data_IF_432548692282
#
_entry.id   IF_432548692282
#
_cell.length_a   1.000
_cell.length_b   1.000
_cell.length_c   1.000
_cell.angle_alpha   90.00
_cell.angle_beta   90.00
_cell.angle_gamma   90.00
#
_symmetry.space_group_name_H-M   'P 1'
#
loop_
_entity.id
_entity.type
_entity.pdbx_description
1 polymer ?
#
# COMPACT_ATOMS: atom_id res chain seq x y z
N UNK A 1 0.93 -24.91 37.78
CA UNK A 1 1.20 -23.94 36.64
C UNK A 1 -0.64 -23.49 36.21
N UNK A 2 -1.15 -22.68 36.67
CA UNK A 2 -2.47 -22.08 36.51
C UNK A 2 -2.49 -21.62 34.85
N UNK A 3 -3.44 -22.45 34.22
CA UNK A 3 -3.66 -22.41 32.59
C UNK A 3 -4.87 -21.12 32.84
N UNK A 4 -4.44 -19.72 32.32
CA UNK A 4 -5.37 -18.63 32.22
C UNK A 4 -6.03 -19.38 30.90
N UNK A 5 -7.55 -19.09 31.26
CA UNK A 5 -8.53 -19.26 29.78
C UNK A 5 -8.55 -17.95 28.94
N UNK A 6 -7.71 -18.24 28.01
CA UNK A 6 -8.91 -17.01 27.07
C UNK A 6 -10.29 -17.18 26.90
N UNK A 7 -11.27 -16.05 28.00
CA UNK A 7 -12.71 -16.22 27.74
C UNK A 7 -12.93 -15.57 26.18
N UNK A 8 -13.39 -16.38 24.92
CA UNK A 8 -14.57 -15.58 24.23
C UNK A 8 -15.18 -14.70 24.79
N UNK A 9 -14.50 -13.52 25.03
CA UNK A 9 -15.48 -12.09 24.91
C UNK A 9 -14.24 -10.95 24.55
N UNK A 10 -13.45 -11.28 23.36
CA UNK A 10 -13.04 -9.96 22.67
C UNK A 10 -14.48 -8.69 22.58
N UNK A 11 -14.41 -7.69 23.92
CA UNK A 11 -15.57 -7.09 23.55
C UNK A 11 -16.46 -5.92 22.72
N UNK A 12 -17.64 -6.19 21.92
CA UNK A 12 -17.66 -5.00 21.29
C UNK A 12 -17.24 -3.56 21.09
N UNK A 13 -16.70 -3.40 22.65
CA UNK A 13 -16.37 -1.96 22.68
C UNK A 13 -14.43 -2.07 22.01
N UNK A 14 -13.74 -3.08 21.74
CA UNK A 14 -12.92 -3.32 21.03
C UNK A 14 -13.08 -3.23 19.37
N UNK A 15 -14.29 -3.71 19.32
CA UNK A 15 -14.41 -3.63 17.64
C UNK A 15 -14.78 -2.06 16.84
N UNK A 16 -15.64 -1.40 18.38
CA UNK A 16 -16.10 0.10 18.27
C UNK A 16 -14.57 0.84 17.80
N UNK A 17 -14.05 0.75 19.21
CA UNK A 17 -12.41 1.08 19.20
C UNK A 17 -11.89 0.85 17.78
N UNK A 18 -12.05 -0.27 17.46
CA UNK A 18 -11.04 -0.44 16.02
C UNK A 18 -11.78 0.01 14.98
N UNK A 19 -13.13 0.00 14.89
CA UNK A 19 -13.79 0.65 14.01
C UNK A 19 -13.87 2.28 13.70
N UNK A 20 -13.55 3.10 14.68
CA UNK A 20 -13.40 4.52 15.45
C UNK A 20 -12.26 5.30 14.91
N UNK A 21 -11.38 4.09 15.23
CA UNK A 21 -9.56 3.98 14.60
C UNK A 21 -9.49 3.75 13.44
N UNK A 22 -10.37 2.96 12.67
CA UNK A 22 -10.91 2.66 11.46
C UNK A 22 -11.51 3.37 10.54
N UNK A 23 -12.04 4.48 10.81
CA UNK A 23 -12.90 5.68 10.70
C UNK A 23 -11.62 6.90 10.65
N UNK A 24 -11.35 7.22 11.50
CA UNK A 24 -10.02 8.03 11.19
C UNK A 24 -9.12 7.55 10.44
N UNK A 25 -8.69 6.48 10.06
CA UNK A 25 -7.60 5.70 9.21
C UNK A 25 -8.23 5.67 7.92
N UNK A 26 -9.80 5.86 7.76
CA UNK A 26 -9.88 6.09 6.32
C UNK A 26 -9.77 7.63 5.80
N UNK A 27 -9.36 8.50 6.40
CA UNK A 27 -8.79 9.82 6.15
C UNK A 27 -7.61 9.79 5.61
N UNK A 28 -6.82 8.39 6.36
CA UNK A 28 -5.44 8.18 6.09
C UNK A 28 -5.04 7.21 4.84
N UNK A 29 -5.50 6.08 4.70
CA UNK A 29 -5.54 5.43 4.05
C UNK A 29 -7.28 5.25 3.55
N UNK A 30 -7.59 5.06 2.26
CA UNK A 30 -8.59 4.32 1.85
C UNK A 30 -9.66 3.10 2.45
N UNK A 31 -8.94 2.79 3.99
CA UNK A 31 -9.50 1.52 4.72
C UNK A 31 -11.32 1.65 3.99
N UNK A 32 -10.98 0.73 2.48
CA UNK A 32 -13.31 0.66 2.45
C UNK A 32 -14.23 0.03 3.75
N UNK A 33 -14.76 0.87 4.45
CA UNK A 33 -15.41 0.44 5.42
C UNK A 33 -16.11 -1.28 5.36
N UNK A 34 -16.12 -1.33 3.81
CA UNK A 34 -16.35 -3.05 3.62
C UNK A 34 -15.45 -3.53 3.92
N UNK A 35 -14.12 -3.55 3.94
CA UNK A 35 -13.24 -4.50 4.44
C UNK A 35 -13.07 -5.12 6.04
N UNK A 36 -13.87 -4.12 6.78
CA UNK A 36 -14.26 -4.12 8.27
C UNK A 36 -15.16 -5.07 8.70
N UNK A 37 -16.40 -4.41 7.99
CA UNK A 37 -17.75 -5.14 8.16
C UNK A 37 -17.84 -6.80 7.08
N UNK A 38 -16.34 -7.14 6.39
CA UNK A 38 -16.53 -7.97 5.77
C UNK A 38 -15.54 -9.01 6.82
N UNK A 39 -14.83 -8.22 7.79
CA UNK A 39 -13.99 -9.08 8.17
C UNK A 39 -14.79 -9.24 10.18
N UNK A 40 -15.76 -8.52 10.11
CA UNK A 40 -16.27 -8.90 11.21
C UNK A 40 -17.22 -9.97 10.61
N UNK A 41 -18.05 -10.06 9.57
CA UNK A 41 -19.18 -11.34 9.31
C UNK A 41 -18.41 -12.46 9.06
N UNK A 42 -17.07 -12.79 8.37
CA UNK A 42 -16.31 -13.76 8.55
C UNK A 42 -15.52 -14.07 10.14
N UNK A 43 -16.13 -13.39 11.16
CA UNK A 43 -16.15 -13.79 12.81
C UNK A 43 -16.88 -14.27 12.90
N UNK A 44 -18.64 -13.59 12.45
CA UNK A 44 -19.75 -13.98 13.14
C UNK A 44 -20.13 -15.21 12.45
N UNK A 45 -19.83 -15.97 11.75
CA UNK A 45 -20.02 -17.16 10.67
C UNK A 45 -19.59 -18.32 11.21
N UNK A 46 -19.98 -19.39 12.20
CA UNK A 46 -19.92 -20.02 12.38
C UNK A 46 -19.43 -21.64 12.05
N UNK A 47 -20.13 -21.45 10.76
CA UNK A 47 -19.82 -22.81 9.63
C UNK A 47 -19.03 -22.44 8.11
N UNK A 48 -18.07 -21.57 8.36
CA UNK A 48 -17.29 -21.34 7.03
C UNK A 48 -15.99 -22.39 6.97
N UNK A 49 -16.25 -23.27 5.59
CA UNK A 49 -15.24 -23.67 5.83
C UNK A 49 -13.41 -23.38 6.13
N UNK A 50 -12.25 -23.84 6.26
CA UNK A 50 -10.54 -23.44 6.08
C UNK A 50 -10.48 -22.60 4.84
N UNK A 51 -11.02 -23.81 3.44
CA UNK A 51 -10.85 -23.27 2.30
C UNK A 51 -11.79 -21.64 2.12
N UNK A 52 -12.97 -21.37 2.47
CA UNK A 52 -13.81 -20.20 2.43
C UNK A 52 -13.16 -19.31 3.33
N UNK A 53 -12.83 -19.48 4.39
CA UNK A 53 -12.05 -18.55 5.60
C UNK A 53 -10.59 -18.09 4.89
N UNK A 54 -9.50 -18.90 4.47
CA UNK A 54 -8.53 -18.74 3.62
C UNK A 54 -8.77 -17.81 2.25
N UNK A 55 -9.92 -18.06 1.47
CA UNK A 55 -10.38 -17.11 0.54
C UNK A 55 -10.54 -15.87 1.05
N UNK A 56 -11.47 -15.55 1.24
CA UNK A 56 -12.08 -14.36 2.16
C UNK A 56 -11.07 -13.74 3.08
N UNK A 57 -10.25 -13.98 3.77
CA UNK A 57 -9.28 -13.50 4.19
C UNK A 57 -8.47 -13.24 3.29
N UNK A 58 -7.44 -13.97 2.65
CA UNK A 58 -6.88 -13.41 1.31
C UNK A 58 -7.73 -12.28 0.28
N UNK A 59 -8.69 -12.10 0.18
CA UNK A 59 -8.99 -11.01 -0.87
C UNK A 59 -9.00 -9.80 -0.06
N UNK A 60 -9.16 -10.04 1.17
CA UNK A 60 -8.90 -8.78 2.45
C UNK A 60 -7.91 -8.60 2.23
N UNK A 61 -6.43 -9.21 2.53
CA UNK A 61 -5.43 -9.14 2.50
C UNK A 61 -5.22 -8.61 1.32
N UNK A 62 -4.98 -8.85 -0.03
CA UNK A 62 -5.16 -8.18 -1.26
C UNK A 62 -5.52 -6.62 -1.36
N UNK A 63 -6.72 -6.62 -0.63
CA UNK A 63 -7.41 -5.28 -0.81
C UNK A 63 -6.78 -4.29 0.32
N UNK A 64 -5.92 -4.73 1.13
CA UNK A 64 -5.43 -4.08 2.08
C UNK A 64 -3.94 -3.60 1.77
N UNK A 65 -3.72 -4.52 0.63
CA UNK A 65 -2.17 -3.89 0.02
C UNK A 65 -2.33 -3.28 -1.04
N UNK A 66 -3.33 -3.40 -1.72
CA UNK A 66 -3.84 -2.44 -3.05
C UNK A 66 -3.75 -1.10 -2.72
N UNK A 67 -4.84 -1.20 -1.64
CA UNK A 67 -5.21 0.69 -0.98
C UNK A 67 -3.77 1.15 -0.18
N UNK A 68 -3.01 0.54 -0.19
CA UNK A 68 -1.78 1.19 0.33
C UNK A 68 -1.14 1.43 -1.24
N UNK A 69 -0.48 0.78 -1.73
CA UNK A 69 0.07 0.93 -2.89
C UNK A 69 -1.03 2.27 -3.86
N UNK A 70 -2.05 2.20 -3.59
CA UNK A 70 -3.04 3.36 -3.97
C UNK A 70 -2.49 4.56 -3.68
N UNK A 71 -2.76 4.84 -1.98
CA UNK A 71 -2.45 5.76 -1.27
C UNK A 71 -0.60 5.98 -1.46
N UNK A 72 0.31 5.41 -1.63
CA UNK A 72 1.87 5.66 -2.57
C UNK A 72 1.21 6.31 -3.53
N UNK A 73 0.93 5.72 -4.49
CA UNK A 73 0.56 6.57 -6.01
C UNK A 73 0.29 8.00 -5.58
N UNK A 74 -1.14 7.94 -5.24
CA UNK A 74 -1.51 9.30 -5.05
C UNK A 74 -1.06 10.62 -4.39
N UNK A 75 0.11 9.98 -2.84
CA UNK A 75 0.99 10.81 -2.28
C UNK A 75 1.90 10.98 -3.54
N UNK A 76 2.49 10.34 -4.36
CA UNK A 76 3.71 10.62 -5.16
C UNK A 76 3.20 11.56 -6.03
N UNK A 77 2.48 11.59 -6.79
CA UNK A 77 1.50 12.38 -7.96
C UNK A 77 1.47 13.57 -6.71
N UNK A 78 0.81 13.52 -5.76
CA UNK A 78 0.95 15.13 -5.30
C UNK A 78 2.53 15.84 -5.05
N UNK A 79 3.36 14.76 -4.64
CA UNK A 79 4.96 15.38 -4.40
C UNK A 79 5.42 15.41 -6.06
N UNK A 80 4.76 15.03 -6.96
CA UNK A 80 5.34 15.19 -8.45
C UNK A 80 4.96 16.63 -8.86
N UNK A 81 3.22 16.98 -8.52
CA UNK A 81 2.82 18.44 -9.37
C UNK A 81 3.52 19.10 -8.48
N UNK A 82 3.53 18.93 -7.08
CA UNK A 82 3.97 20.10 -5.91
C UNK A 82 5.55 20.76 -6.34
N UNK A 83 6.52 19.56 -6.91
CA UNK A 83 8.15 19.28 -6.86
C UNK A 83 8.67 18.73 -7.76
N UNK A 84 8.08 19.57 -9.15
CA UNK A 84 8.46 18.82 -10.50
C UNK A 84 10.10 18.75 -11.12
N UNK A 85 10.49 19.78 -10.51
CA UNK A 85 11.96 20.29 -10.98
C UNK A 85 13.48 19.00 -10.04
N UNK A 86 12.45 18.94 -8.92
CA UNK A 86 13.41 17.90 -7.93
C UNK A 86 13.36 16.82 -8.71
N UNK A 87 12.21 16.28 -9.54
CA UNK A 87 12.46 14.74 -10.15
C UNK A 87 12.84 14.83 -11.65
N UNK A 88 12.59 15.60 -12.10
CA UNK A 88 12.69 15.59 -13.49
C UNK A 88 13.79 16.69 -14.04
N UNK A 89 14.94 16.21 -14.13
CA UNK A 89 16.13 16.89 -14.71
C UNK A 89 16.85 16.45 -16.06
N UNK A 90 16.17 15.96 -16.92
CA UNK A 90 16.10 15.50 -18.20
C UNK A 90 15.72 16.71 -18.74
N UNK A 91 16.79 17.19 -20.07
CA UNK A 91 16.79 17.66 -21.33
C UNK A 91 15.10 17.12 -22.09
N UNK A 92 14.35 18.10 -22.53
CA UNK A 92 13.31 17.79 -22.96
C UNK A 92 13.60 17.99 -24.61
N UNK A 93 13.34 16.84 -25.76
CA UNK A 93 14.02 16.81 -26.83
C UNK A 93 12.63 18.04 -27.38
N UNK A 94 13.31 19.42 -28.06
CA UNK A 94 12.54 20.06 -28.42
C UNK A 94 11.29 19.73 -29.23
N UNK A 95 11.43 18.61 -30.01
CA UNK A 95 10.24 18.14 -30.81
C UNK A 95 9.09 17.89 -30.12
N UNK A 96 9.23 17.33 -29.33
CA UNK A 96 8.21 17.20 -28.26
C UNK A 96 7.50 18.56 -27.31
N UNK A 97 8.50 19.82 -27.35
CA UNK A 97 7.82 20.57 -26.89
C UNK A 97 6.56 21.41 -27.74
N UNK A 98 7.34 21.12 -29.32
CA UNK A 98 6.58 21.54 -30.35
C UNK A 98 5.03 20.72 -30.49
N UNK A 99 5.17 19.57 -30.03
CA UNK A 99 4.37 18.24 -30.41
C UNK A 99 2.58 18.63 -28.87
N UNK A 100 3.31 18.94 -27.83
CA UNK A 100 2.49 18.44 -26.66
C UNK A 100 1.78 19.96 -26.21
N UNK A 101 1.67 20.87 -27.55
CA UNK A 101 1.32 22.32 -27.16
C UNK A 101 1.03 23.25 -25.75
N UNK A 102 1.62 22.30 -24.75
CA UNK A 102 2.12 23.15 -23.78
C UNK A 102 2.51 22.31 -22.74
N UNK A 103 3.80 23.31 -22.15
CA UNK A 103 4.23 22.68 -21.03
C UNK A 103 3.97 21.97 -20.04
N UNK A 104 2.83 22.29 -19.69
CA UNK A 104 1.89 21.36 -18.91
C UNK A 104 1.27 20.24 -18.93
N UNK A 105 1.17 20.07 -20.65
CA UNK A 105 1.20 18.47 -21.10
C UNK A 105 2.03 17.74 -21.17
N UNK A 106 3.40 18.62 -21.26
CA UNK A 106 4.65 17.61 -20.98
C UNK A 106 4.59 17.23 -19.97
N UNK A 107 4.46 17.68 -18.80
CA UNK A 107 4.72 17.43 -17.22
C UNK A 107 3.80 16.54 -16.90
N UNK A 108 2.93 16.69 -17.30
CA UNK A 108 1.63 15.60 -16.88
C UNK A 108 1.81 13.93 -17.81
N UNK A 109 2.97 14.47 -19.22
CA UNK A 109 3.21 13.02 -19.20
C UNK A 109 3.98 12.48 -18.61
N UNK A 110 5.42 13.19 -18.48
CA UNK A 110 6.24 13.30 -17.43
C UNK A 110 5.96 11.96 -16.52
N UNK A 111 4.69 12.71 -15.53
CA UNK A 111 4.57 12.12 -14.40
C UNK A 111 3.80 10.70 -14.50
N UNK A 112 2.82 11.24 -16.21
CA UNK A 112 2.22 10.06 -16.32
C UNK A 112 3.08 8.69 -16.26
N UNK A 113 4.43 8.80 -17.32
CA UNK A 113 4.98 7.84 -17.56
C UNK A 113 6.04 7.49 -16.54
N UNK A 114 6.52 8.12 -15.13
CA UNK A 114 7.35 7.65 -14.65
C UNK A 114 6.48 7.39 -13.19
N UNK A 115 5.39 7.63 -13.02
CA UNK A 115 4.02 6.36 -12.63
C UNK A 115 3.91 5.33 -13.01
N UNK A 116 3.51 5.46 -14.35
CA UNK A 116 3.40 4.32 -14.78
C UNK A 116 4.30 3.04 -14.98
N UNK A 117 6.05 3.43 -15.17
CA UNK A 117 7.30 2.79 -14.59
C UNK A 117 7.14 2.16 -13.08
N UNK A 118 6.65 2.89 -12.30
CA UNK A 118 7.13 2.82 -10.78
C UNK A 118 5.72 1.79 -10.12
N UNK A 119 4.28 2.02 -11.01
CA UNK A 119 3.29 1.09 -10.83
C UNK A 119 4.02 -0.56 -11.08
N UNK A 120 5.16 -0.66 -11.76
CA UNK A 120 5.29 -2.11 -12.50
C UNK A 120 6.82 -2.62 -11.87
N UNK A 121 7.49 -1.19 -11.05
CA UNK A 121 9.21 -1.39 -10.21
C UNK A 121 8.87 -1.54 -8.89
N UNK A 122 9.92 -2.40 -8.43
CA UNK A 122 10.34 -2.96 -7.47
C UNK A 122 10.23 -1.97 -6.19
N UNK A 123 8.86 -2.12 -5.00
CA UNK A 123 8.96 -0.76 -4.06
C UNK A 123 10.63 -0.29 -3.59
N UNK A 124 11.57 -1.21 -3.45
CA UNK A 124 13.01 -0.54 -3.21
C UNK A 124 13.99 0.04 -4.60
N UNK A 125 13.01 0.42 -5.87
CA UNK A 125 13.63 0.83 -6.86
C UNK A 125 12.97 2.29 -6.59
N UNK A 126 11.80 2.74 -6.32
CA UNK A 126 10.53 3.62 -6.19
C UNK A 126 11.33 4.52 -4.73
N UNK A 127 11.78 3.77 -3.73
CA UNK A 127 12.11 4.26 -2.37
C UNK A 127 13.85 4.58 -2.58
N UNK A 128 14.20 3.86 -3.70
CA UNK A 128 15.63 4.70 -4.26
C UNK A 128 15.91 5.57 -5.36
N UNK A 129 14.68 5.64 -5.95
CA UNK A 129 14.47 6.79 -7.12
C UNK A 129 14.18 8.03 -6.54
N UNK A 130 13.26 8.45 -5.15
CA UNK A 130 12.62 9.61 -4.38
C UNK A 130 13.88 10.16 -3.52
N UNK A 131 14.50 8.97 -3.24
CA UNK A 131 16.14 9.29 -2.46
C UNK A 131 16.93 9.95 -3.55
N UNK A 132 17.41 9.30 -4.36
CA UNK A 132 18.49 9.81 -5.55
C UNK A 132 17.77 11.28 -5.74
N UNK A 133 16.78 11.69 -6.08
CA UNK A 133 16.47 12.62 -6.55
C UNK A 133 16.21 14.00 -5.98
N UNK A 134 15.69 13.24 -4.68
CA UNK A 134 15.75 14.50 -3.45
C UNK A 134 16.20 14.51 -2.09
N UNK A 135 16.82 13.68 -1.85
CA UNK A 135 17.45 12.70 -0.42
C UNK A 135 16.50 12.45 0.29
N UNK A 136 14.87 12.62 -0.20
CA UNK A 136 13.52 11.81 0.30
C UNK A 136 14.06 10.72 0.78
N UNK A 137 13.82 9.87 1.94
CA UNK A 137 13.47 8.36 2.28
C UNK A 137 12.07 8.39 2.60
N UNK A 138 11.32 7.57 1.46
CA UNK A 138 10.07 7.15 2.19
C UNK A 138 9.89 6.44 3.01
N UNK A 139 10.56 4.93 3.16
CA UNK A 139 11.05 4.12 4.43
C UNK A 139 11.73 4.78 5.47
N UNK A 140 12.06 4.51 6.98
CA UNK A 140 12.87 5.14 7.56
C UNK A 140 14.12 3.71 7.83
N UNK A 141 13.56 2.82 7.62
CA UNK A 141 14.85 1.81 7.56
C UNK A 141 14.76 0.70 6.30
N UNK A 142 15.38 -0.19 6.20
CA UNK A 142 15.16 -1.16 5.29
C UNK A 142 14.41 -2.40 5.73
N UNK A 143 13.86 -2.33 7.00
CA UNK A 143 13.42 -3.71 7.70
C UNK A 143 11.76 -3.39 7.09
N UNK A 144 11.18 -2.23 7.47
CA UNK A 144 10.27 -1.34 6.89
C UNK A 144 9.88 -1.66 5.28
N UNK A 145 10.66 -0.92 4.45
CA UNK A 145 11.06 -1.28 3.01
C UNK A 145 10.59 -2.96 2.88
N UNK A 146 11.79 -3.98 3.02
CA UNK A 146 11.43 -5.46 2.96
C UNK A 146 10.15 -6.09 3.29
N UNK A 147 9.35 -5.26 4.39
CA UNK A 147 8.32 -6.01 5.03
C UNK A 147 7.21 -5.62 4.01
N UNK A 148 6.94 -3.99 3.68
CA UNK A 148 6.34 -4.03 2.60
C UNK A 148 6.22 -4.37 1.00
N UNK A 149 7.30 -4.37 0.92
CA UNK A 149 7.78 -5.03 -0.51
C UNK A 149 7.67 -6.51 -0.17
N UNK A 150 7.62 -7.64 0.79
CA UNK A 150 6.69 -8.69 1.09
C UNK A 150 5.38 -9.17 1.03
N UNK A 151 5.02 -7.95 1.51
CA UNK A 151 2.82 -8.14 1.43
C UNK A 151 2.79 -7.57 -0.11
N UNK A 152 3.20 -6.92 -0.43
CA UNK A 152 3.11 -6.57 -2.45
C UNK A 152 3.62 -7.71 -2.98
N UNK A 153 4.41 -8.77 -2.76
CA UNK A 153 4.58 -9.63 -3.70
C UNK A 153 3.60 -11.12 -2.92
N UNK A 154 3.46 -11.09 -1.97
CA UNK A 154 2.14 -11.70 -1.26
C UNK A 154 1.30 -11.62 -2.00
N UNK A 155 0.90 -10.43 -1.90
CA UNK A 155 -0.76 -10.05 -2.77
C UNK A 155 -0.71 -10.30 -4.23
N UNK A 156 0.93 -10.05 -4.72
CA UNK A 156 0.82 -10.70 -6.36
C UNK A 156 0.78 -11.94 -6.32
N UNK A 157 1.08 -13.02 -5.58
CA UNK A 157 1.05 -14.53 -5.72
C UNK A 157 -0.51 -14.68 -5.63
N UNK A 158 -1.38 -14.36 -4.61
CA UNK A 158 -2.47 -14.39 -4.48
C UNK A 158 -3.52 -13.93 -5.44
N UNK A 159 -3.34 -13.12 -5.72
CA UNK A 159 -4.09 -12.10 -7.30
C UNK A 159 -3.40 -12.88 -8.42
N UNK A 160 -2.38 -13.18 -8.78
CA UNK A 160 -1.98 -13.21 -10.07
C UNK A 160 -2.00 -15.18 -10.38
N UNK A 161 -1.24 -15.36 -8.85
CA UNK A 161 -1.37 -17.23 -9.22
C UNK A 161 -2.42 -18.03 -8.26
N UNK A 162 -3.75 -17.46 -8.10
CA UNK A 162 -4.08 -18.09 -7.08
C UNK A 162 -4.25 -18.37 -5.55
N UNK A 163 -2.52 -17.77 -5.07
CA UNK A 163 -2.04 -18.03 -4.13
C UNK A 163 -0.97 -19.11 -4.29
N UNK A 164 -0.78 -20.04 -5.33
CA UNK A 164 0.12 -21.02 -6.09
C UNK A 164 1.38 -20.44 -6.17
N UNK A 165 2.67 -20.89 -5.04
CA UNK A 165 3.69 -20.05 -5.12
C UNK A 165 4.29 -20.67 -6.98
N UNK A 166 4.58 -20.39 -7.90
CA UNK A 166 5.15 -20.53 -9.37
C UNK A 166 6.80 -20.35 -9.06
N UNK A 167 7.07 -20.29 -10.33
CA UNK A 167 8.73 -20.75 -9.94
C UNK A 167 9.23 -18.71 -10.10
N UNK A 168 8.40 -17.84 -10.78
CA UNK A 168 8.34 -16.37 -11.06
C UNK A 168 8.08 -15.44 -9.60
N UNK A 169 7.24 -16.16 -8.86
CA UNK A 169 7.17 -15.77 -7.73
C UNK A 169 8.35 -16.55 -6.40
N UNK A 170 8.11 -17.42 -6.23
CA UNK A 170 10.29 -17.65 -5.73
C UNK A 170 10.87 -17.38 -5.24
N UNK A 171 11.26 -16.63 -6.33
CA UNK A 171 12.46 -15.58 -6.97
C UNK A 171 12.17 -14.15 -5.82
N UNK A 172 10.80 -13.54 -6.22
CA UNK A 172 10.15 -12.57 -5.05
C UNK A 172 9.98 -13.05 -3.68
N UNK A 173 9.65 -14.17 -3.37
CA UNK A 173 9.39 -14.81 -2.00
C UNK A 173 10.71 -15.51 -1.65
N UNK A 174 11.76 -14.82 -1.10
CA UNK A 174 12.68 -14.97 -1.13
C UNK A 174 12.94 -16.59 0.50
N UNK A 175 11.38 -16.31 1.90
CA UNK A 175 11.92 -17.05 2.78
C UNK A 175 12.11 -18.20 2.40
N UNK A 176 12.17 -19.73 2.90
CA UNK A 176 12.14 -21.11 3.13
C UNK A 176 10.71 -21.52 2.87
N UNK A 177 9.72 -20.03 3.93
CA UNK A 177 8.55 -20.81 3.99
C UNK A 177 7.44 -20.81 2.76
N UNK A 178 7.85 -20.61 1.73
CA UNK A 178 7.46 -21.08 0.12
C UNK A 178 7.83 -21.64 -0.63
N UNK A 179 7.13 -23.15 -0.91
CA UNK A 179 7.26 -24.23 -1.85
C UNK A 179 6.49 -23.95 -2.99
N UNK A 180 7.01 -24.42 -4.23
CA UNK A 180 6.86 -24.22 -5.33
C UNK A 180 5.68 -25.55 -5.56
N UNK A 181 4.51 -24.65 -6.06
CA UNK A 181 3.16 -25.55 -6.56
C UNK A 181 2.31 -25.98 -4.78
N UNK A 182 3.07 -24.66 -4.35
CA UNK A 182 2.59 -24.98 -2.70
C UNK A 182 1.56 -23.50 -2.52
N UNK A 183 0.56 -22.88 -1.68
CA UNK A 183 -0.40 -22.10 -1.68
C UNK A 183 0.49 -21.61 -0.52
N UNK A 184 0.66 -20.33 -1.07
CA UNK A 184 0.96 -19.28 0.36
C UNK A 184 0.13 -19.35 1.32
N UNK A 185 1.38 -19.04 2.73
CA UNK A 185 0.58 -18.57 3.55
C UNK A 185 0.90 -16.82 4.03
N UNK A 186 -0.37 -16.16 4.52
CA UNK A 186 -0.08 -14.58 4.20
C UNK A 186 -0.45 -14.26 6.08
N UNK A 187 -0.02 -13.65 6.43
CA UNK A 187 -0.45 -12.31 7.81
C UNK A 187 -2.25 -12.33 7.50
N UNK A 188 -3.41 -12.07 8.67
CA UNK A 188 -4.45 -11.99 8.55
C UNK A 188 -4.76 -10.78 7.50
N UNK A 189 -5.83 -10.58 6.99
CA UNK A 189 -5.80 -8.98 6.67
C UNK A 189 -6.19 -7.93 7.59
N UNK A 190 -6.53 -7.67 9.22
CA UNK A 190 -6.46 -7.12 9.39
C UNK A 190 -4.42 -6.44 10.41
N UNK A 191 -4.17 -7.75 10.53
CA UNK A 191 -2.53 -7.65 10.71
C UNK A 191 -1.79 -6.94 9.66
N UNK A 192 -2.32 -7.20 8.62
CA UNK A 192 -1.65 -6.34 7.15
C UNK A 192 -2.15 -5.21 7.43
N UNK A 193 -3.08 -4.58 7.53
CA UNK A 193 -4.08 -3.85 7.31
C UNK A 193 -3.06 -2.61 8.42
N UNK A 194 -3.00 -3.16 9.79
CA UNK A 194 -2.67 -2.37 11.09
C UNK A 194 -1.06 -1.85 10.37
N UNK A 195 -0.21 -2.83 10.37
CA UNK A 195 0.94 -2.42 9.81
C UNK A 195 1.24 -1.46 8.89
N UNK A 196 0.21 -1.43 7.12
CA UNK A 196 0.69 -1.27 6.44
C UNK A 196 -0.31 -0.08 6.86
N UNK A 197 -1.16 0.57 7.70
CA UNK A 197 -1.36 1.88 8.00
C UNK A 197 -0.19 2.40 8.91
N UNK A 198 0.09 1.68 10.22
CA UNK A 198 1.69 2.47 10.46
C UNK A 198 2.72 2.95 10.00
N UNK A 199 2.53 2.30 8.41
CA UNK A 199 3.86 2.49 7.48
C UNK A 199 3.24 3.80 6.60
N UNK A 200 2.29 3.58 6.35
CA UNK A 200 1.00 4.69 6.01
C UNK A 200 1.54 6.22 6.38
N UNK A 201 1.20 6.48 7.33
CA UNK A 201 1.77 7.56 8.26
C UNK A 201 3.39 7.53 8.57
N UNK A 202 4.33 6.85 8.57
CA UNK A 202 5.20 6.70 8.50
C UNK A 202 5.79 7.64 6.92
N UNK A 203 5.66 7.17 5.61
CA UNK A 203 6.01 7.28 4.70
C UNK A 203 5.29 9.43 4.25
N UNK A 204 4.33 9.17 4.90
CA UNK A 204 3.32 10.81 5.03
C UNK A 204 4.27 11.44 5.68
N UNK A 205 4.38 11.36 7.34
CA UNK A 205 5.08 12.50 7.95
C UNK A 205 6.48 12.52 7.07
N UNK A 206 7.52 11.47 6.85
CA UNK A 206 8.00 11.80 5.73
C UNK A 206 8.53 12.61 4.79
N UNK A 207 7.58 12.52 4.07
CA UNK A 207 7.20 13.46 2.86
C UNK A 207 6.63 14.72 3.00
N UNK A 208 5.98 14.55 3.81
CA UNK A 208 5.20 15.98 4.04
C UNK A 208 5.98 17.13 5.07
N UNK A 209 7.00 16.43 5.56
CA UNK A 209 8.39 16.96 6.48
C UNK A 209 9.29 17.73 5.74
N UNK A 210 10.04 16.63 4.11
CA UNK A 210 10.77 16.77 3.32
C UNK A 210 10.50 17.88 2.47
N UNK A 211 9.06 17.69 2.47
CA UNK A 211 8.80 18.56 0.75
C UNK A 211 7.77 20.04 1.41
N UNK A 212 7.85 20.31 2.90
CA UNK A 212 7.51 21.05 3.38
C UNK A 212 5.55 21.12 3.02
N UNK A 213 4.88 20.04 2.77
CA UNK A 213 3.88 19.90 2.41
C UNK A 213 2.81 20.53 3.32
N UNK A 214 1.48 20.85 2.85
CA UNK A 214 0.36 20.88 4.45
C UNK A 214 0.25 19.63 5.17
N UNK A 215 0.62 19.38 6.68
CA UNK A 215 -0.36 18.36 7.54
C UNK A 215 -0.96 17.83 6.95
N UNK A 216 -1.23 16.31 5.93
CA UNK A 216 -2.34 16.06 5.54
C UNK A 216 -2.74 16.23 4.27
N UNK A 217 -1.57 16.72 3.49
CA UNK A 217 -2.04 16.93 1.75
C UNK A 217 -3.31 16.22 1.33
N UNK A 218 -3.36 14.17 1.86
CA UNK A 218 -4.38 13.96 1.39
C UNK A 218 -5.33 14.17 1.75
N UNK A 219 -5.53 15.01 3.21
CA UNK A 219 -6.80 14.61 4.02
C UNK A 219 -7.93 15.85 3.41
N UNK A 220 -7.00 16.83 2.74
CA UNK A 220 -7.40 18.55 1.98
C UNK A 220 -7.95 18.16 0.82
N UNK A 221 -7.64 17.46 -0.12
CA UNK A 221 -7.40 17.17 -1.64
C UNK A 221 -8.96 16.53 -2.03
N UNK A 222 -9.93 15.85 -1.11
CA UNK A 222 -10.63 14.78 -1.14
C UNK A 222 -11.91 16.12 -1.61
N UNK A 223 -11.77 17.20 -1.56
CA UNK A 223 -12.65 18.81 -1.66
C UNK A 223 -13.06 19.37 -3.44
N UNK A 224 -12.00 18.56 -3.86
CA UNK A 224 -11.82 19.37 -5.44
C UNK A 224 -12.42 18.77 -6.16
N UNK A 225 -13.31 17.72 -6.43
CA UNK A 225 -14.62 17.24 -7.33
C UNK A 225 -14.60 18.99 -8.34
N UNK A 226 -14.28 18.59 -9.25
CA UNK A 226 -14.75 19.85 -10.72
C UNK A 226 -16.38 19.34 -10.94
#
# INVERSE_FOLDING_TARGET
MSYIPVHKDIAPEVTRALLDLAKETEKLIRVDVALLHGYDAMHETEEMSDEAQYIANSMMFARAVDNFQTFLVDLLLIVFDEHPHSFFKKKIDISRVFEAGSIETLRREAIEREIGSLSYKNLSDLNGFVKSSTGCLLFSNNLMLSRVAHLINLRNVIVHSRGIVSTVSKDRLPHRNYVLGERVTHPSAFKAMTYLFHCGKHVDLSVTKHFTLPAGCLYINGAKSV
#
